data_IF_805590103590
#
_entry.id   IF_805590103590
#
_cell.length_a   1.000
_cell.length_b   1.000
_cell.length_c   1.000
_cell.angle_alpha   90.00
_cell.angle_beta   90.00
_cell.angle_gamma   90.00
#
_symmetry.space_group_name_H-M   'P 1'
#
loop_
_entity.id
_entity.type
_entity.pdbx_description
1 polymer ?
#
# COMPACT_ATOMS: atom_id res chain seq x y z
N UNK A 1 -5.73 -2.49 4.95
CA UNK A 1 -6.12 -2.01 6.29
C UNK A 1 -5.29 -2.71 7.38
N UNK A 2 -4.39 -2.06 8.05
CA UNK A 2 -3.72 -2.50 9.44
C UNK A 2 -3.77 -2.67 10.50
N UNK A 3 -3.64 -3.75 11.29
CA UNK A 3 -4.13 -3.94 12.60
C UNK A 3 -2.90 -3.78 13.44
N UNK A 4 -2.69 -3.70 14.37
CA UNK A 4 -1.19 -3.95 15.81
C UNK A 4 -2.05 -3.73 16.83
N UNK A 5 -1.56 -5.19 17.57
CA UNK A 5 -1.66 -5.38 19.17
C UNK A 5 -0.85 -5.32 19.73
N UNK A 6 -0.76 -4.91 20.95
CA UNK A 6 0.09 -4.92 22.10
C UNK A 6 -0.67 -5.01 23.78
N UNK A 7 0.56 -5.66 24.41
CA UNK A 7 0.22 -5.61 25.70
C UNK A 7 -0.07 -3.94 26.43
N UNK A 8 0.81 -3.22 25.86
CA UNK A 8 1.30 -1.66 26.05
C UNK A 8 -0.02 -0.96 25.50
N UNK A 9 0.22 -0.03 26.11
CA UNK A 9 -1.07 1.21 25.64
C UNK A 9 -0.02 1.63 24.23
N UNK A 10 -0.40 2.28 23.08
CA UNK A 10 0.50 2.82 22.13
C UNK A 10 0.84 4.45 22.88
N UNK A 11 2.50 4.72 22.44
CA UNK A 11 2.65 6.15 22.45
C UNK A 11 1.54 7.48 21.58
N UNK A 12 1.51 8.51 22.61
CA UNK A 12 1.09 9.86 22.41
C UNK A 12 1.22 9.78 20.43
N UNK A 13 2.23 9.68 20.17
CA UNK A 13 2.18 9.77 18.56
C UNK A 13 2.11 8.85 17.76
N UNK A 14 1.42 8.74 17.13
CA UNK A 14 1.11 7.13 15.93
C UNK A 14 1.77 7.20 15.04
N UNK A 15 2.83 8.55 14.25
CA UNK A 15 3.50 8.06 13.28
C UNK A 15 4.12 6.88 13.04
N UNK A 16 4.76 6.38 13.76
CA UNK A 16 5.03 5.01 13.66
C UNK A 16 4.66 3.71 13.14
N UNK A 17 2.85 3.64 13.14
CA UNK A 17 2.08 2.75 12.75
C UNK A 17 2.19 3.32 11.16
N UNK A 18 1.95 4.43 10.26
CA UNK A 18 2.15 4.88 9.21
C UNK A 18 3.43 4.06 8.73
N UNK A 19 4.69 3.64 8.91
CA UNK A 19 5.54 2.98 8.57
C UNK A 19 5.15 1.71 8.54
N UNK A 20 4.96 1.20 9.81
CA UNK A 20 5.09 -0.09 10.44
C UNK A 20 3.60 -1.24 9.41
N UNK A 21 2.72 -0.15 9.01
CA UNK A 21 1.33 -0.44 7.77
C UNK A 21 1.95 -0.26 6.21
N UNK A 22 2.89 0.44 6.32
CA UNK A 22 3.60 0.62 5.00
C UNK A 22 4.43 -0.36 4.50
N UNK A 23 5.61 -0.74 5.73
CA UNK A 23 6.23 -1.81 5.67
C UNK A 23 5.39 -2.65 5.63
N UNK A 24 4.51 -2.97 6.21
CA UNK A 24 3.71 -4.69 6.31
C UNK A 24 2.75 -4.96 5.11
N UNK A 25 2.64 -4.04 3.68
CA UNK A 25 2.20 -3.70 2.81
C UNK A 25 2.90 -4.13 1.79
N UNK A 26 3.86 -3.61 1.95
CA UNK A 26 4.96 -3.62 0.58
C UNK A 26 5.61 -5.25 1.09
N UNK A 27 5.66 -5.68 2.54
CA UNK A 27 6.43 -7.34 2.81
C UNK A 27 5.40 -8.26 1.85
N UNK A 28 4.41 -8.18 1.30
CA UNK A 28 3.65 -8.89 0.38
C UNK A 28 4.20 -9.22 -0.79
N UNK A 29 5.14 -8.36 -1.16
CA UNK A 29 6.17 -8.45 -2.44
C UNK A 29 6.86 -9.30 -2.06
N UNK A 30 7.65 -9.60 -1.17
CA UNK A 30 8.51 -10.69 -0.75
C UNK A 30 8.43 -11.76 -0.38
N UNK A 31 7.01 -11.71 0.40
CA UNK A 31 5.95 -12.89 0.89
C UNK A 31 5.82 -13.75 -0.24
N UNK A 32 4.84 -13.10 -1.04
CA UNK A 32 3.93 -13.44 -2.44
C UNK A 32 4.73 -13.70 -3.92
N UNK A 33 5.43 -12.77 -3.71
CA UNK A 33 5.93 -12.47 -4.89
C UNK A 33 5.40 -12.22 -6.09
N UNK A 34 6.33 -11.08 -6.84
CA UNK A 34 5.62 -10.35 -8.35
C UNK A 34 5.59 -11.10 -9.42
N UNK A 35 5.06 -11.94 -9.74
CA UNK A 35 5.02 -13.12 -11.09
C UNK A 35 4.27 -12.69 -12.04
N UNK A 36 3.54 -11.27 -11.81
CA UNK A 36 3.28 -10.75 -13.38
C UNK A 36 2.63 -9.50 -12.89
N UNK A 37 2.79 -8.67 -14.07
CA UNK A 37 2.33 -7.33 -13.93
C UNK A 37 0.87 -6.48 -14.09
N UNK A 38 0.17 -8.28 -14.72
CA UNK A 38 -1.40 -8.19 -14.45
C UNK A 38 -2.00 -8.53 -13.50
N UNK A 39 -2.85 -7.89 -12.78
CA UNK A 39 -3.20 -8.53 -11.54
C UNK A 39 -4.59 -9.34 -12.31
N UNK A 40 -4.09 -10.65 -12.21
CA UNK A 40 -5.14 -11.84 -12.27
C UNK A 40 -6.13 -12.14 -10.49
N UNK A 41 -6.79 -13.48 -11.27
CA UNK A 41 -7.58 -13.34 -10.21
C UNK A 41 -6.56 -14.53 -9.20
N UNK A 42 -5.74 -15.03 -9.73
CA UNK A 42 -4.77 -16.05 -8.85
C UNK A 42 -3.63 -15.43 -8.03
N UNK A 43 -3.02 -14.19 -8.91
CA UNK A 43 -2.29 -12.91 -8.18
C UNK A 43 -2.83 -12.94 -6.86
N UNK A 44 -4.16 -11.98 -7.24
CA UNK A 44 -5.06 -10.77 -6.25
C UNK A 44 -4.94 -12.24 -5.22
N UNK A 45 -5.43 -13.63 -4.78
CA UNK A 45 -5.47 -14.80 -4.55
C UNK A 45 -4.49 -14.72 -3.44
N UNK A 46 -3.40 -14.22 -3.61
CA UNK A 46 -2.03 -14.92 -2.91
C UNK A 46 -2.16 -13.90 -1.83
N UNK A 47 -2.99 -12.56 -1.14
CA UNK A 47 -2.90 -11.73 -0.78
C UNK A 47 -2.23 -10.60 -0.82
N UNK A 48 -1.35 -10.49 -2.31
CA UNK A 48 -0.64 -9.02 -2.46
C UNK A 48 -1.16 -7.73 -2.73
N UNK A 49 -2.59 -7.75 -2.15
CA UNK A 49 -3.49 -6.77 -2.83
C UNK A 49 -3.25 -5.63 -2.06
N UNK A 50 -2.41 -5.62 -1.15
CA UNK A 50 -1.79 -3.97 -0.70
C UNK A 50 -0.92 -3.56 -1.53
N UNK A 51 0.12 -4.22 -1.62
CA UNK A 51 1.32 -4.00 -1.90
C UNK A 51 0.97 -3.58 -3.82
N UNK A 52 0.06 -4.53 -4.25
CA UNK A 52 -0.60 -3.97 -5.67
C UNK A 52 -0.80 -2.70 -5.91
N UNK A 53 -1.65 -1.89 -4.75
CA UNK A 53 -2.23 -0.94 -4.74
C UNK A 53 -1.61 -0.23 -4.52
N UNK A 54 -0.36 -0.30 -3.63
CA UNK A 54 1.06 0.95 -3.52
C UNK A 54 1.34 1.30 -4.39
N UNK A 55 1.84 -0.16 -5.31
CA UNK A 55 2.62 0.23 -6.82
C UNK A 55 1.79 0.38 -8.19
N UNK A 56 0.90 0.47 -7.69
CA UNK A 56 -0.54 1.05 -8.86
C UNK A 56 -0.43 2.36 -9.13
N UNK A 57 0.26 2.38 -10.72
CA UNK A 57 0.30 3.37 -10.99
C UNK A 57 -0.73 4.74 -11.50
N UNK A 58 -1.72 4.37 -11.89
CA UNK A 58 -3.15 5.22 -11.48
C UNK A 58 -3.33 6.17 -10.29
N UNK A 59 -3.04 5.75 -9.58
CA UNK A 59 -3.15 5.84 -7.93
C UNK A 59 -2.14 6.97 -7.52
N UNK A 60 -2.53 8.40 -7.57
CA UNK A 60 -1.56 9.46 -7.54
C UNK A 60 -1.89 10.04 -6.41
N UNK A 61 -2.88 9.88 -5.55
CA UNK A 61 -3.56 10.53 -3.99
C UNK A 61 -4.28 9.23 -2.93
N UNK A 62 -3.40 9.62 -1.95
CA UNK A 62 -3.20 8.80 -0.94
C UNK A 62 -3.81 9.58 0.35
N UNK A 63 -5.06 9.13 1.32
CA UNK A 63 -5.05 9.68 2.56
C UNK A 63 -5.07 8.26 3.34
N UNK A 64 -4.01 8.87 4.50
CA UNK A 64 -4.42 7.64 5.67
C UNK A 64 -4.46 8.54 6.99
N UNK A 65 -5.62 7.12 7.72
CA UNK A 65 -6.01 7.50 9.58
C UNK A 65 -5.07 6.43 10.32
N UNK A 66 -5.38 7.56 11.43
CA UNK A 66 -4.95 6.12 12.60
C UNK A 66 -5.49 6.30 13.67
N UNK A 67 -6.10 5.12 14.30
CA UNK A 67 -6.97 5.26 15.36
C UNK A 67 -6.52 3.95 16.34
N UNK A 68 -6.33 4.65 17.79
CA UNK A 68 -6.79 3.74 18.95
C UNK A 68 -7.70 3.32 19.24
N UNK A 69 -7.66 2.33 18.91
CA UNK A 69 -9.48 1.66 19.48
C UNK A 69 -9.63 1.16 20.77
N UNK A 70 -8.76 1.46 21.86
CA UNK A 70 -8.87 0.45 22.91
C UNK A 70 -8.37 -0.68 23.12
N UNK A 71 -8.56 -1.69 24.39
CA UNK A 71 -9.02 -2.65 24.77
C UNK A 71 -9.68 -3.76 23.75
N UNK A 72 -9.12 -5.10 23.39
CA UNK A 72 -9.94 -6.19 22.90
C UNK A 72 -10.68 -6.60 23.97
N UNK A 73 -11.41 -7.80 23.94
CA UNK A 73 -11.64 -8.42 25.24
C UNK A 73 -10.89 -9.45 25.63
N UNK A 74 -9.70 -9.61 25.42
CA UNK A 74 -8.25 -10.18 25.52
C UNK A 74 -7.31 -9.42 26.17
N UNK A 75 -8.09 -7.81 26.56
CA UNK A 75 -7.16 -6.81 27.49
C UNK A 75 -5.66 -6.21 26.26
N UNK A 76 -5.83 -6.36 24.83
CA UNK A 76 -4.67 -6.02 23.98
C UNK A 76 -4.61 -4.98 23.76
N UNK A 77 -4.34 -3.58 23.58
CA UNK A 77 -4.15 -2.75 23.01
C UNK A 77 -4.39 -2.27 21.29
N UNK A 78 -5.50 -1.92 20.49
CA UNK A 78 -5.30 -2.17 19.19
C UNK A 78 -5.41 -0.55 18.90
N UNK A 79 -4.48 -0.84 17.66
CA UNK A 79 -4.57 0.55 17.21
C UNK A 79 -4.59 -0.27 15.39
N UNK A 80 -5.44 0.76 14.72
CA UNK A 80 -5.66 0.80 12.83
C UNK A 80 -4.94 1.91 12.04
N UNK A 81 -4.50 1.33 11.65
CA UNK A 81 -4.25 2.22 10.06
C UNK A 81 -4.78 2.04 9.01
N UNK A 82 -5.05 2.50 8.42
CA UNK A 82 -6.64 2.50 6.98
C UNK A 82 -5.96 3.48 6.40
N UNK A 83 -5.31 3.74 5.30
CA UNK A 83 -5.25 4.38 3.99
C UNK A 83 -6.29 4.11 2.98
N UNK A 84 -6.78 5.51 2.16
CA UNK A 84 -7.60 5.25 1.12
C UNK A 84 -6.75 5.72 -0.10
N UNK A 85 -7.03 5.49 -1.32
CA UNK A 85 -6.57 6.13 -2.62
C UNK A 85 -7.96 5.98 -3.10
N UNK A 86 -7.08 7.47 -4.12
CA UNK A 86 -8.18 8.33 -4.81
C UNK A 86 -8.82 7.27 -6.34
N UNK A 87 -7.52 7.40 -6.69
CA UNK A 87 -8.34 6.04 -7.64
C UNK A 87 -7.75 4.54 -7.29
N UNK A 88 -8.79 4.50 -7.70
CA UNK A 88 -9.12 2.59 -7.26
C UNK A 88 -7.68 1.62 -8.53
N UNK A 89 -7.40 0.77 -7.10
CA UNK A 89 -6.52 -0.16 -7.93
C UNK A 89 -7.35 -1.45 -7.47
N UNK A 90 -6.02 -2.28 -8.00
CA UNK A 90 -6.29 -3.73 -7.95
C UNK A 90 -7.78 -4.16 -9.00
N UNK A 91 -7.65 -3.66 -9.96
CA UNK A 91 -8.64 -3.83 -11.07
C UNK A 91 -8.46 -5.23 -11.35
N UNK A 92 -8.92 -6.52 -11.52
CA UNK A 92 -8.40 -7.43 -11.57
C UNK A 92 -8.56 -7.53 -13.11
N UNK A 93 -7.53 -8.52 -13.81
CA UNK A 93 -7.45 -8.26 -15.32
C UNK A 93 -6.86 -7.36 -16.08
N UNK A 94 -6.19 -6.17 -14.91
CA UNK A 94 -5.64 -4.39 -15.18
C UNK A 94 -3.66 -4.55 -15.32
N UNK A 95 -3.44 -4.28 -15.73
CA UNK A 95 -1.81 -3.75 -15.38
C UNK A 95 -1.43 -2.76 -13.92
N UNK A 96 -0.60 -3.47 -13.30
CA UNK A 96 -0.69 -2.30 -12.08
C UNK A 96 -0.08 -1.36 -12.63
N UNK A 97 1.22 -1.98 -13.31
CA UNK A 97 1.67 -0.07 -13.79
C UNK A 97 2.05 -0.99 -15.56
N UNK A 98 2.40 0.44 -16.51
CA UNK A 98 3.18 -0.13 -17.72
C UNK A 98 4.28 -0.16 -17.88
N UNK A 99 4.20 -1.42 -18.03
CA UNK A 99 5.85 -1.99 -18.09
C UNK A 99 6.74 -1.51 -19.61
N UNK A 100 8.04 -0.76 -19.37
CA UNK A 100 8.48 -0.23 -20.06
C UNK A 100 10.25 0.15 -19.43
N UNK A 101 11.07 1.23 -20.34
CA UNK A 101 12.34 1.98 -19.27
C UNK A 101 11.32 3.25 -18.71
N UNK A 102 12.20 3.19 -17.55
CA UNK A 102 11.53 4.35 -16.43
C UNK A 102 11.76 5.84 -17.39
N UNK A 103 10.43 6.42 -17.11
CA UNK A 103 9.92 7.65 -17.80
C UNK A 103 9.50 7.42 -19.17
N UNK A 104 9.72 5.97 -19.86
CA UNK A 104 9.14 6.10 -21.33
C UNK A 104 7.79 6.49 -21.80
N UNK A 105 6.97 6.34 -20.73
CA UNK A 105 5.68 6.60 -20.62
C UNK A 105 4.76 7.68 -20.01
N UNK A 106 5.43 9.10 -19.36
CA UNK A 106 4.99 9.70 -18.30
C UNK A 106 4.11 10.18 -19.03
N UNK A 107 2.46 10.65 -18.21
CA UNK A 107 1.46 11.47 -18.98
C UNK A 107 1.66 12.99 -19.32
N UNK A 108 1.02 13.47 -20.06
CA UNK A 108 1.23 14.53 -20.89
C UNK A 108 0.72 15.59 -19.54
N UNK A 109 1.81 16.54 -19.68
CA UNK A 109 1.53 17.57 -18.24
C UNK A 109 2.35 16.92 -16.91
N UNK A 110 2.94 15.82 -16.75
CA UNK A 110 4.10 15.44 -15.57
C UNK A 110 5.25 15.58 -16.47
N UNK A 111 6.41 15.75 -15.46
CA UNK A 111 7.64 15.63 -15.74
C UNK A 111 8.30 13.98 -15.08
N UNK A 112 9.22 13.55 -15.60
CA UNK A 112 9.93 12.56 -14.96
C UNK A 112 11.06 13.26 -14.12
N UNK A 113 10.68 12.37 -12.75
CA UNK A 113 11.79 12.89 -11.99
C UNK A 113 12.47 11.64 -12.14
N UNK A 114 13.87 11.99 -12.57
CA UNK A 114 14.93 11.08 -13.32
C UNK A 114 15.62 10.27 -11.78
N UNK A 115 15.93 11.01 -11.07
CA UNK A 115 16.32 10.29 -9.10
C UNK A 115 15.62 9.25 -9.19
N UNK A 116 14.43 9.48 -8.82
CA UNK A 116 13.40 8.11 -8.85
C UNK A 116 12.36 7.58 -9.65
N UNK A 117 12.82 7.97 -10.99
CA UNK A 117 12.13 7.54 -12.11
C UNK A 117 10.27 8.01 -11.91
N UNK A 118 10.00 8.34 -11.12
CA UNK A 118 8.39 8.65 -10.62
C UNK A 118 7.89 9.66 -12.11
N UNK A 119 6.64 9.69 -12.47
CA UNK A 119 6.34 10.62 -12.92
C UNK A 119 5.65 11.87 -12.07
N UNK A 120 5.57 13.38 -12.14
CA UNK A 120 5.56 14.16 -11.08
C UNK A 120 4.26 15.09 -11.51
#
# INVERSE_FOLDING_TARGET
MYWSWSSQAPPANFDSFGVSDSNSWEKELQDYGWTSIVLDMATFNTGIGHAAQMAWANTNLIGCGVKYCGKDSNGWHRVTVVCQYKSQGNIINTNIYQKGNSCSACTSGSTCETSTGLCV
#
